data_IF_019420411331
#
_entry.id   IF_019420411331
#
_cell.length_a   1.000
_cell.length_b   1.000
_cell.length_c   1.000
_cell.angle_alpha   90.00
_cell.angle_beta   90.00
_cell.angle_gamma   90.00
#
_symmetry.space_group_name_H-M   'P 1'
#
loop_
_entity.id
_entity.type
_entity.pdbx_description
1 polymer ?
#
# COMPACT_ATOMS: atom_id res chain seq x y z
N UNK A 1 2.92 -7.25 32.67
CA UNK A 1 3.67 -6.28 32.60
C UNK A 1 5.37 -6.74 32.87
N UNK A 2 5.97 -7.43 33.78
CA UNK A 2 6.98 -7.55 33.86
C UNK A 2 7.60 -9.00 32.83
N UNK A 3 6.97 -9.58 32.34
CA UNK A 3 7.44 -10.64 31.79
C UNK A 3 7.46 -10.74 30.42
N UNK A 4 6.56 -8.99 29.50
CA UNK A 4 6.79 -8.77 28.19
C UNK A 4 7.52 -7.54 28.02
N UNK A 5 7.84 -6.71 29.04
CA UNK A 5 8.96 -5.82 28.93
C UNK A 5 10.39 -6.59 29.37
N UNK A 6 10.08 -7.92 30.32
CA UNK A 6 11.51 -8.39 30.44
C UNK A 6 11.78 -9.56 28.99
N UNK A 7 10.79 -9.53 28.07
CA UNK A 7 10.94 -10.24 27.23
C UNK A 7 11.67 -9.61 25.65
N UNK A 8 10.69 -8.41 25.93
CA UNK A 8 11.47 -6.77 25.11
C UNK A 8 12.76 -6.69 25.09
N UNK A 9 12.96 -6.63 26.31
CA UNK A 9 14.73 -5.80 27.31
C UNK A 9 15.45 -7.31 26.50
N UNK A 10 15.29 -8.59 27.02
CA UNK A 10 15.98 -9.61 26.68
C UNK A 10 16.32 -9.91 24.98
N UNK A 11 15.16 -9.32 24.35
CA UNK A 11 15.18 -9.40 22.70
C UNK A 11 16.27 -8.56 22.27
N UNK A 12 15.56 -7.13 22.95
CA UNK A 12 16.83 -5.71 22.76
C UNK A 12 18.41 -5.92 22.87
N UNK A 13 18.13 -6.11 23.99
CA UNK A 13 20.07 -6.99 24.38
C UNK A 13 20.84 -7.69 23.48
N UNK A 14 20.13 -8.81 22.91
CA UNK A 14 20.45 -9.98 22.17
C UNK A 14 20.80 -9.09 20.51
N UNK A 15 19.73 -8.47 19.80
CA UNK A 15 19.59 -8.34 18.81
C UNK A 15 20.64 -6.82 18.57
N UNK A 16 21.32 -6.47 19.46
CA UNK A 16 22.52 -5.22 19.29
C UNK A 16 23.39 -5.27 18.28
N UNK A 17 23.34 -6.66 18.60
CA UNK A 17 24.48 -7.15 17.46
C UNK A 17 24.54 -6.92 16.05
N UNK A 18 22.97 -7.52 15.84
CA UNK A 18 22.34 -7.28 14.43
C UNK A 18 22.68 -6.47 14.13
N UNK A 19 21.66 -5.32 14.75
CA UNK A 19 21.56 -3.91 14.41
C UNK A 19 22.16 -2.67 13.53
N UNK A 20 23.95 -2.92 13.69
CA UNK A 20 25.01 -2.60 13.04
C UNK A 20 25.33 -2.03 12.04
N UNK A 21 25.23 -2.75 11.08
CA UNK A 21 25.03 -2.83 9.77
C UNK A 21 24.84 -2.83 8.63
N UNK A 22 23.47 -3.29 8.42
CA UNK A 22 22.52 -2.83 7.46
C UNK A 22 20.96 -2.67 7.84
N UNK A 23 20.77 -3.01 9.03
CA UNK A 23 19.51 -2.29 9.15
C UNK A 23 19.25 -0.87 9.25
N UNK A 24 20.57 -0.18 8.97
CA UNK A 24 20.89 1.37 9.37
C UNK A 24 20.58 2.26 8.06
N UNK A 25 21.39 1.14 6.60
CA UNK A 25 20.81 1.66 5.61
C UNK A 25 19.40 1.34 4.68
N UNK A 26 18.77 0.43 5.35
CA UNK A 26 17.45 0.43 4.95
C UNK A 26 16.12 1.81 5.12
N UNK A 27 16.14 1.85 3.49
CA UNK A 27 14.85 3.11 3.09
C UNK A 27 13.43 2.99 4.53
N UNK A 28 12.99 4.04 4.81
CA UNK A 28 11.77 4.08 5.25
C UNK A 28 10.72 3.24 4.16
N UNK A 29 9.82 2.26 4.86
CA UNK A 29 8.83 1.24 3.53
C UNK A 29 8.19 2.44 2.79
N UNK A 30 8.64 2.77 1.78
CA UNK A 30 7.59 3.18 0.15
C UNK A 30 6.94 2.42 -0.09
N UNK A 31 5.59 2.31 0.60
CA UNK A 31 4.33 1.48 0.51
C UNK A 31 3.79 -0.15 0.79
N UNK A 32 4.65 -0.24 1.59
CA UNK A 32 4.29 -1.38 2.51
C UNK A 32 3.80 -1.94 4.14
N UNK A 33 3.72 -0.19 4.52
CA UNK A 33 3.75 -0.11 6.01
C UNK A 33 2.94 1.25 6.29
N UNK A 34 2.03 1.07 7.05
CA UNK A 34 1.04 2.46 7.64
C UNK A 34 1.73 3.56 8.05
N UNK A 35 3.38 3.60 7.48
CA UNK A 35 4.36 4.50 8.63
C UNK A 35 5.10 5.79 7.98
N UNK A 36 5.60 5.65 6.82
CA UNK A 36 6.02 6.50 6.15
C UNK A 36 5.22 7.99 5.91
N UNK A 37 3.59 7.96 6.00
CA UNK A 37 3.04 8.91 5.86
C UNK A 37 2.60 10.12 6.74
N UNK A 38 2.25 9.54 8.06
CA UNK A 38 2.24 9.92 8.99
C UNK A 38 3.44 11.21 9.43
N UNK A 39 4.56 10.90 8.45
CA UNK A 39 5.75 11.80 8.55
C UNK A 39 5.89 12.39 7.52
N UNK A 40 6.06 12.34 6.43
CA UNK A 40 5.82 13.20 4.82
C UNK A 40 4.56 14.46 5.43
N UNK A 41 3.38 14.29 6.16
CA UNK A 41 2.40 15.08 6.05
C UNK A 41 2.73 16.20 7.11
N UNK A 42 3.56 15.77 8.11
CA UNK A 42 3.69 16.88 8.97
C UNK A 42 4.63 18.25 8.68
N UNK A 43 5.76 18.38 7.43
CA UNK A 43 6.19 18.92 6.73
C UNK A 43 6.01 19.37 5.45
N UNK A 44 5.08 18.89 4.59
CA UNK A 44 4.14 19.05 3.47
C UNK A 44 2.93 19.89 3.60
N UNK A 45 2.21 19.32 4.37
CA UNK A 45 0.98 20.26 4.75
C UNK A 45 0.91 21.26 5.22
N UNK A 46 2.46 21.81 5.73
CA UNK A 46 2.67 23.53 5.83
C UNK A 46 3.50 24.50 4.51
N UNK A 47 3.82 23.61 3.50
CA UNK A 47 4.42 23.83 2.44
C UNK A 47 4.07 23.55 1.06
N UNK A 48 2.77 22.81 1.24
CA UNK A 48 2.61 23.22 -0.66
C UNK A 48 1.75 23.81 -0.89
N UNK A 49 1.97 24.85 -1.89
CA UNK A 49 1.24 25.66 -2.45
C UNK A 49 -0.20 26.17 -2.86
N UNK A 50 -1.06 26.49 -2.18
CA UNK A 50 -2.44 26.24 -2.90
C UNK A 50 -2.57 26.02 -4.06
N UNK A 51 -3.79 24.86 -4.53
CA UNK A 51 -3.60 24.58 -5.95
C UNK A 51 -4.71 25.88 -6.16
N UNK A 52 -4.45 26.05 -6.93
CA UNK A 52 -5.03 27.32 -7.75
C UNK A 52 -6.03 26.68 -7.91
N UNK A 53 -7.62 27.88 -8.00
CA UNK A 53 -9.15 27.51 -8.02
C UNK A 53 -9.13 26.94 -9.34
N UNK A 54 -9.89 25.92 -9.74
CA UNK A 54 -10.21 25.79 -11.76
C UNK A 54 -10.97 27.07 -11.62
N UNK A 55 -11.09 27.71 -12.83
CA UNK A 55 -11.92 28.93 -13.51
C UNK A 55 -13.23 28.14 -13.40
N UNK A 56 -14.02 28.84 -12.56
CA UNK A 56 -15.32 28.69 -12.49
C UNK A 56 -16.36 29.00 -13.50
N UNK A 57 -16.29 29.02 -14.64
CA UNK A 57 -16.79 28.85 -16.19
C UNK A 57 -16.56 28.03 -16.51
N UNK A 58 -15.19 27.15 -16.12
CA UNK A 58 -15.26 25.93 -16.69
C UNK A 58 -15.87 24.69 -15.81
N UNK A 59 -15.67 24.84 -14.62
CA UNK A 59 -16.35 24.14 -13.76
C UNK A 59 -18.05 23.87 -14.12
N UNK A 60 -18.24 24.70 -14.35
CA UNK A 60 -19.51 24.98 -15.01
C UNK A 60 -20.30 24.14 -15.94
N UNK A 61 -19.15 24.10 -16.77
CA UNK A 61 -18.94 22.84 -18.10
C UNK A 61 -18.75 21.95 -18.31
N UNK A 62 -18.00 21.31 -17.28
CA UNK A 62 -17.67 20.28 -17.04
C UNK A 62 -18.72 19.47 -15.99
N UNK A 63 -19.24 18.09 -16.68
CA UNK A 63 -20.41 17.41 -15.90
C UNK A 63 -19.33 16.23 -15.68
N UNK A 64 -19.38 16.64 -14.72
CA UNK A 64 -18.07 15.21 -13.59
C UNK A 64 -18.87 14.34 -12.70
N UNK A 65 -19.58 13.27 -12.45
CA UNK A 65 -19.60 12.17 -11.74
C UNK A 65 -19.30 12.29 -10.63
N UNK A 66 -19.72 12.48 -9.42
CA UNK A 66 -18.50 11.78 -8.40
C UNK A 66 -19.11 11.07 -7.04
N UNK A 67 -17.98 9.94 -6.99
CA UNK A 67 -18.77 9.05 -5.82
C UNK A 67 -17.28 9.22 -5.08
N UNK A 68 -18.73 9.76 -3.56
CA UNK A 68 -17.73 10.49 -2.81
C UNK A 68 -16.92 9.23 -1.90
N UNK A 69 -18.21 8.60 -1.48
CA UNK A 69 -17.77 7.18 -0.72
C UNK A 69 -18.06 5.88 -2.02
N UNK A 70 -16.90 5.00 -2.09
CA UNK A 70 -17.48 4.49 -3.17
C UNK A 70 -18.03 2.87 -2.47
N UNK A 71 -18.55 2.15 -2.74
CA UNK A 71 -18.99 0.50 -2.22
C UNK A 71 -17.67 -0.20 -1.99
N UNK A 72 -16.32 0.20 -2.65
CA UNK A 72 -15.15 -0.71 -2.03
C UNK A 72 -14.55 -0.03 -0.44
N UNK A 73 -14.82 1.36 -0.96
CA UNK A 73 -14.49 2.13 0.40
C UNK A 73 -15.13 1.90 1.67
N UNK A 74 -16.51 1.69 1.25
CA UNK A 74 -17.65 1.33 2.35
C UNK A 74 -17.67 -0.04 3.38
N UNK A 75 -17.08 -0.81 2.09
CA UNK A 75 -16.89 -2.13 2.47
C UNK A 75 -15.42 -2.58 3.07
N UNK A 76 -14.69 -1.96 2.59
CA UNK A 76 -13.17 -1.90 3.58
C UNK A 76 -13.28 -1.40 5.31
N UNK A 77 -13.91 -0.33 5.07
CA UNK A 77 -14.47 0.15 6.45
C UNK A 77 -15.65 -0.56 7.39
N UNK A 78 -16.50 -1.26 7.04
CA UNK A 78 -16.89 -2.55 7.60
C UNK A 78 -16.30 -3.57 8.32
N UNK A 79 -15.51 -4.18 7.04
CA UNK A 79 -14.61 -5.46 7.48
C UNK A 79 -13.58 -4.72 8.42
N UNK A 80 -12.47 -3.25 8.49
CA UNK A 80 -12.17 -3.25 9.34
C UNK A 80 -13.00 -3.14 10.75
N UNK A 81 -13.77 -2.50 10.75
CA UNK A 81 -14.73 -2.08 12.09
C UNK A 81 -15.32 -3.55 12.56
N UNK A 82 -15.52 -4.54 11.74
CA UNK A 82 -15.66 -6.11 11.77
C UNK A 82 -14.82 -6.45 12.89
N UNK A 83 -13.68 -6.63 12.40
CA UNK A 83 -12.10 -7.24 12.91
C UNK A 83 -11.80 -6.54 14.02
N UNK A 84 -12.20 -5.04 14.30
CA UNK A 84 -11.58 -4.58 15.88
C UNK A 84 -12.52 -5.10 16.52
N UNK A 85 -14.11 -4.66 16.57
CA UNK A 85 -15.26 -5.34 17.02
C UNK A 85 -15.08 -6.89 17.67
N UNK A 86 -14.36 -7.86 16.91
CA UNK A 86 -13.98 -9.04 17.17
C UNK A 86 -13.19 -9.03 18.34
N UNK A 87 -11.75 -8.47 18.05
CA UNK A 87 -11.13 -8.28 19.16
C UNK A 87 -11.02 -7.60 20.50
N UNK A 88 -12.40 -6.75 20.31
CA UNK A 88 -12.45 -6.09 21.55
C UNK A 88 -13.48 -6.47 22.31
N UNK A 89 -14.22 -7.44 21.66
CA UNK A 89 -15.12 -8.40 22.58
C UNK A 89 -14.17 -9.85 22.91
N UNK A 90 -13.34 -9.81 22.81
CA UNK A 90 -12.42 -11.14 23.16
C UNK A 90 -13.25 -12.43 22.08
N UNK A 91 -13.67 -11.89 21.26
CA UNK A 91 -14.48 -13.36 19.96
C UNK A 91 -13.03 -13.56 18.82
N UNK A 92 -11.96 -14.24 19.67
CA UNK A 92 -10.69 -14.75 19.09
C UNK A 92 -11.06 -15.71 17.86
N UNK A 93 -11.50 -16.45 18.31
CA UNK A 93 -12.18 -18.10 17.45
C UNK A 93 -12.99 -17.77 16.28
N UNK A 94 -13.87 -17.05 16.73
CA UNK A 94 -15.06 -16.41 15.61
C UNK A 94 -14.38 -15.32 14.37
N UNK A 95 -13.50 -14.39 14.70
CA UNK A 95 -12.04 -13.65 14.50
C UNK A 95 -11.35 -14.81 12.82
N UNK A 96 -10.98 -15.52 14.19
CA UNK A 96 -9.98 -16.76 13.57
C UNK A 96 -10.42 -17.61 12.45
N UNK A 97 -11.79 -17.46 12.53
CA UNK A 97 -12.54 -18.70 11.23
C UNK A 97 -13.04 -17.47 9.81
N UNK A 98 -13.58 -16.47 11.05
CA UNK A 98 -14.00 -15.41 10.05
C UNK A 98 -12.68 -15.66 8.77
N UNK A 99 -11.23 -15.06 9.11
CA UNK A 99 -10.16 -15.00 8.44
C UNK A 99 -9.83 -15.87 7.92
N UNK A 100 -9.75 -17.44 8.39
CA UNK A 100 -9.46 -18.72 7.39
C UNK A 100 -10.42 -18.83 6.14
N UNK A 101 -11.77 -18.57 6.70
CA UNK A 101 -12.87 -18.39 5.53
C UNK A 101 -12.68 -17.38 4.20
N UNK A 102 -12.43 -16.33 4.97
CA UNK A 102 -12.04 -15.29 3.52
C UNK A 102 -10.69 -15.62 3.12
N UNK A 103 -9.68 -16.28 3.63
CA UNK A 103 -8.35 -16.18 2.63
C UNK A 103 -9.13 -17.61 1.86
N UNK A 104 -9.63 -18.55 2.31
CA UNK A 104 -9.77 -19.87 1.68
C UNK A 104 -10.61 -19.55 0.53
N UNK A 105 -11.45 -18.60 0.55
CA UNK A 105 -12.02 -17.96 -0.75
C UNK A 105 -12.36 -17.26 -1.64
N UNK A 106 -10.75 -16.76 -1.13
CA UNK A 106 -10.30 -15.28 -1.64
C UNK A 106 -11.32 -14.21 -1.71
N UNK A 107 -11.87 -14.08 -0.39
CA UNK A 107 -13.09 -12.87 -0.86
C UNK A 107 -11.91 -11.83 -0.63
N UNK A 108 -12.91 -11.09 -1.50
CA UNK A 108 -12.17 -9.51 -1.61
C UNK A 108 -13.73 -8.45 -1.34
N UNK A 109 -13.46 -7.20 -1.55
CA UNK A 109 -14.03 -5.55 -1.80
C UNK A 109 -14.21 -5.84 -3.03
N UNK A 110 -15.41 -5.29 -3.43
CA UNK A 110 -15.29 -4.60 -4.76
C UNK A 110 -13.92 -4.08 -5.88
N UNK A 111 -13.62 -3.23 -4.74
CA UNK A 111 -11.86 -2.82 -5.72
C UNK A 111 -10.74 -3.69 -5.06
N UNK A 112 -11.08 -4.78 -4.95
CA UNK A 112 -10.17 -6.09 -5.30
C UNK A 112 -9.55 -6.43 -3.49
N UNK A 113 -9.43 -5.55 -2.29
CA UNK A 113 -8.85 -5.62 -1.17
C UNK A 113 -9.20 -6.86 -0.19
N UNK A 114 -8.17 -7.55 -0.29
CA UNK A 114 -8.69 -9.02 0.37
C UNK A 114 -8.96 -8.65 1.92
N UNK A 115 -10.83 -9.13 2.25
CA UNK A 115 -11.05 -9.06 3.36
C UNK A 115 -10.56 -9.72 4.68
N UNK A 116 -9.86 -10.79 4.35
CA UNK A 116 -8.74 -11.13 5.25
C UNK A 116 -7.95 -10.04 5.89
N UNK A 117 -7.39 -9.27 5.19
CA UNK A 117 -6.07 -8.19 5.61
C UNK A 117 -7.00 -7.02 6.17
N UNK A 118 -8.29 -6.66 6.06
CA UNK A 118 -9.08 -6.01 6.71
C UNK A 118 -9.57 -5.84 8.17
N UNK A 119 -9.99 -7.82 7.99
CA UNK A 119 -10.80 -8.24 9.64
C UNK A 119 -8.78 -8.35 10.43
N UNK A 120 -8.30 -8.57 9.84
CA UNK A 120 -6.73 -8.85 10.96
C UNK A 120 -5.97 -7.37 10.93
N UNK A 121 -6.10 -6.24 9.94
CA UNK A 121 -6.02 -4.69 9.91
C UNK A 121 -6.78 -4.22 11.53
N UNK A 122 -8.33 -4.54 11.42
CA UNK A 122 -8.82 -4.15 12.42
C UNK A 122 -8.68 -4.63 13.77
N UNK A 123 -8.68 -5.86 14.12
CA UNK A 123 -7.92 -6.63 14.81
C UNK A 123 -6.50 -6.00 15.74
N UNK A 124 -5.80 -6.05 14.78
CA UNK A 124 -4.43 -4.79 15.27
C UNK A 124 -4.78 -3.77 15.61
N UNK A 125 -5.81 -2.92 15.28
CA UNK A 125 -5.92 -1.24 14.85
C UNK A 125 -5.47 -0.66 16.18
N UNK A 126 -5.89 -0.97 17.51
CA UNK A 126 -5.45 -0.62 18.84
C UNK A 126 -4.28 0.16 19.37
N UNK A 127 -3.56 -1.44 18.73
CA UNK A 127 -2.19 -1.45 19.03
C UNK A 127 -1.21 -0.56 18.32
N UNK A 128 -2.11 -0.49 16.60
CA UNK A 128 -1.10 0.32 15.70
C UNK A 128 -0.98 1.52 16.28
N UNK A 129 -2.69 2.29 16.43
CA UNK A 129 -2.92 3.08 16.81
C UNK A 129 -2.19 4.19 18.45
N UNK A 130 -2.05 2.98 19.34
CA UNK A 130 -0.99 3.43 20.25
C UNK A 130 -0.10 3.72 19.90
N UNK A 131 0.60 2.65 18.99
CA UNK A 131 1.85 2.77 18.57
C UNK A 131 2.56 4.27 18.01
N UNK A 132 1.16 4.67 16.76
CA UNK A 132 1.67 5.82 16.41
C UNK A 132 1.65 7.33 17.15
N UNK A 133 -0.13 7.17 18.22
CA UNK A 133 0.27 8.25 19.24
C UNK A 133 1.47 8.64 19.54
N UNK A 134 2.10 7.55 20.38
CA UNK A 134 3.65 7.17 20.79
C UNK A 134 4.38 8.31 19.98
N UNK A 135 4.39 8.26 18.38
CA UNK A 135 5.21 9.13 17.76
C UNK A 135 4.96 10.39 17.78
N UNK A 136 3.66 10.78 17.77
CA UNK A 136 3.33 11.87 17.76
C UNK A 136 3.14 12.57 19.27
N UNK A 137 3.06 11.90 20.35
CA UNK A 137 2.89 12.69 21.71
C UNK A 137 4.28 12.47 22.60
N UNK A 138 5.02 13.32 22.68
CA UNK A 138 6.72 13.12 23.47
C UNK A 138 6.84 12.51 24.86
N UNK A 139 5.43 12.21 25.12
CA UNK A 139 4.98 11.49 26.10
C UNK A 139 5.00 9.79 26.83
N UNK A 140 5.59 9.26 28.13
CA UNK A 140 5.72 7.84 28.38
C UNK A 140 4.43 7.13 28.41
N UNK A 141 3.26 7.99 28.36
CA UNK A 141 1.72 7.95 28.66
C UNK A 141 1.85 6.66 27.09
N UNK A 142 2.35 7.13 26.29
CA UNK A 142 1.93 6.09 24.66
C UNK A 142 2.70 4.96 24.87
N UNK A 143 3.79 4.76 25.45
CA UNK A 143 4.57 3.91 25.75
C UNK A 143 3.84 2.58 26.73
N UNK A 144 3.01 2.91 27.36
CA UNK A 144 2.47 2.38 28.22
C UNK A 144 1.41 1.39 27.48
N UNK A 145 0.36 2.32 27.13
CA UNK A 145 -0.46 1.58 26.37
C UNK A 145 -0.32 0.67 25.07
N UNK A 146 0.71 0.75 24.63
CA UNK A 146 1.18 0.29 23.37
C UNK A 146 1.65 -1.18 24.23
N UNK A 147 2.31 -0.84 25.25
CA UNK A 147 3.18 -2.38 26.29
C UNK A 147 2.07 -3.15 26.34
N UNK A 148 1.09 -2.16 27.13
CA UNK A 148 -0.32 -3.20 27.38
C UNK A 148 -1.34 -4.00 26.27
N UNK A 149 -1.24 -3.04 25.32
CA UNK A 149 -2.17 -3.13 23.72
C UNK A 149 -1.42 -5.14 23.34
N UNK A 150 0.04 -4.60 23.18
CA UNK A 150 1.04 -5.74 22.49
C UNK A 150 1.10 -6.86 23.65
N UNK A 151 1.09 -6.03 25.25
CA UNK A 151 0.53 -7.87 26.24
C UNK A 151 -0.29 -8.39 25.96
N UNK A 152 -1.22 -7.83 25.52
CA UNK A 152 -2.66 -8.79 25.72
C UNK A 152 -3.23 -9.53 24.42
N UNK A 153 -2.39 -9.16 23.40
CA UNK A 153 -2.05 -9.63 21.98
C UNK A 153 -1.36 -11.34 22.35
N UNK A 154 0.02 -11.05 22.56
CA UNK A 154 0.93 -11.98 23.35
C UNK A 154 0.26 -12.65 24.25
N UNK A 155 -1.10 -12.81 25.17
CA UNK A 155 -1.36 -13.57 25.69
C UNK A 155 -2.51 -14.46 24.96
N UNK A 156 -3.25 -13.86 24.26
CA UNK A 156 -3.99 -14.09 23.18
C UNK A 156 -4.00 -15.07 22.61
N UNK A 157 -2.29 -14.53 22.35
CA UNK A 157 -1.43 -16.27 21.32
C UNK A 157 -1.14 -17.32 21.85
N UNK A 158 -0.59 -17.09 23.55
CA UNK A 158 -0.38 -17.98 24.20
C UNK A 158 -1.72 -18.98 24.59
N UNK A 159 -2.53 -18.15 24.46
CA UNK A 159 -4.33 -19.27 24.68
C UNK A 159 -4.40 -19.66 23.29
N UNK A 160 -4.22 -19.49 22.21
CA UNK A 160 -4.53 -20.02 20.67
C UNK A 160 -3.40 -20.31 19.58
N UNK A 161 -2.67 -21.59 20.75
CA UNK A 161 -1.36 -21.76 19.89
C UNK A 161 -1.49 -23.22 19.00
N UNK A 162 -1.25 -22.73 17.81
CA UNK A 162 -1.34 -23.29 16.67
C UNK A 162 -2.38 -22.63 15.64
N UNK A 163 -2.82 -21.95 16.17
CA UNK A 163 -3.99 -20.85 15.44
C UNK A 163 -3.44 -20.05 14.46
N UNK A 164 -3.44 -20.53 12.93
CA UNK A 164 -2.77 -19.30 12.06
C UNK A 164 -2.79 -17.91 11.75
N UNK A 165 -4.16 -18.00 12.28
CA UNK A 165 -5.08 -16.93 11.42
C UNK A 165 -4.72 -15.97 12.85
N UNK A 166 -4.39 -15.99 14.05
CA UNK A 166 -4.48 -15.44 15.43
C UNK A 166 -3.20 -15.26 15.30
N UNK A 167 -1.99 -15.63 14.97
CA UNK A 167 -0.59 -15.88 14.84
C UNK A 167 -0.30 -14.54 14.21
N UNK A 168 -0.97 -14.67 12.71
CA UNK A 168 -1.02 -13.68 11.54
C UNK A 168 -1.13 -12.20 12.38
N UNK A 169 -2.43 -12.01 13.17
CA UNK A 169 -2.86 -10.80 13.75
C UNK A 169 -1.54 -10.24 14.62
N UNK A 170 -1.20 -11.16 15.30
CA UNK A 170 -0.33 -10.80 16.15
C UNK A 170 1.33 -10.35 15.87
N UNK A 171 1.87 -11.43 14.57
CA UNK A 171 3.16 -10.99 14.06
C UNK A 171 2.88 -9.98 13.40
N UNK A 172 1.23 -9.66 12.43
CA UNK A 172 1.53 -8.37 11.92
C UNK A 172 1.74 -6.97 12.88
N UNK A 173 0.64 -7.30 13.65
CA UNK A 173 1.08 -6.05 15.42
C UNK A 173 2.59 -5.93 15.38
N UNK A 174 3.29 -6.86 15.70
CA UNK A 174 4.97 -6.88 15.91
C UNK A 174 5.99 -6.10 14.33
N UNK A 175 5.03 -6.79 13.61
CA UNK A 175 5.74 -5.68 12.27
C UNK A 175 5.57 -4.54 12.15
N UNK A 176 4.41 -4.34 12.36
CA UNK A 176 3.91 -2.62 12.27
C UNK A 176 4.58 -1.99 13.29
N UNK A 177 4.67 -2.47 14.74
CA UNK A 177 5.06 -1.76 15.90
C UNK A 177 6.86 -1.30 15.84
N UNK A 178 7.37 -2.54 14.66
CA UNK A 178 8.81 -2.42 14.51
C UNK A 178 9.20 -0.89 13.65
N UNK A 179 8.29 -1.26 12.51
CA UNK A 179 8.48 -0.35 11.44
C UNK A 179 7.75 1.40 11.65
N UNK A 180 7.23 1.42 12.94
CA UNK A 180 7.18 2.38 13.96
C UNK A 180 8.54 2.95 14.50
N UNK A 181 8.89 2.37 15.47
CA UNK A 181 10.38 2.44 15.76
C UNK A 181 11.25 2.91 15.18
N UNK A 182 11.61 2.38 13.58
CA UNK A 182 12.82 2.64 12.70
C UNK A 182 12.59 3.77 12.29
N UNK A 183 11.36 4.05 11.68
CA UNK A 183 10.80 5.65 11.15
C UNK A 183 11.18 6.47 12.40
N UNK A 184 11.38 6.16 13.93
CA UNK A 184 11.60 7.19 15.40
C UNK A 184 13.14 7.73 15.15
N UNK A 185 13.71 6.27 14.63
CA UNK A 185 15.64 6.47 15.14
C UNK A 185 16.08 6.93 13.77
N UNK A 186 15.06 6.89 12.23
CA UNK A 186 15.99 7.84 11.41
C UNK A 186 15.88 9.43 11.64
N UNK A 187 14.84 9.91 12.55
CA UNK A 187 14.72 11.52 13.07
C UNK A 187 15.98 12.07 14.24
N UNK A 188 16.37 11.10 14.18
CA UNK A 188 17.47 11.65 15.27
C UNK A 188 16.61 11.42 16.99
N UNK A 189 15.67 10.79 17.51
CA UNK A 189 15.78 10.36 18.27
C UNK A 189 15.96 9.37 19.03
N UNK A 190 16.67 8.98 20.08
CA UNK A 190 17.78 7.68 20.38
C UNK A 190 17.82 6.84 19.23
N UNK A 191 18.91 6.83 18.37
CA UNK A 191 18.69 6.09 17.11
C UNK A 191 19.49 5.04 17.67
N UNK A 192 19.94 4.40 18.87
CA UNK A 192 20.29 3.01 18.94
C UNK A 192 18.80 2.36 19.62
N UNK A 193 18.18 2.88 20.70
CA UNK A 193 17.05 2.17 21.15
C UNK A 193 16.35 1.65 20.37
N UNK A 194 15.72 2.79 19.30
CA UNK A 194 14.91 2.29 18.44
C UNK A 194 15.08 1.82 17.24
N UNK A 195 16.37 1.39 16.32
CA UNK A 195 17.02 -0.08 16.14
C UNK A 195 16.76 -1.47 16.69
N UNK A 196 17.12 -1.19 17.52
CA UNK A 196 17.32 -2.46 18.61
C UNK A 196 15.82 -3.21 18.84
N UNK A 197 15.00 -1.67 19.17
CA UNK A 197 13.20 -2.07 19.39
C UNK A 197 12.63 -2.82 17.95
N UNK A 198 13.08 -2.12 16.65
CA UNK A 198 12.82 -2.79 15.48
C UNK A 198 13.40 -4.57 15.45
N UNK A 199 14.45 -4.21 15.39
CA UNK A 199 15.28 -5.57 15.40
C UNK A 199 13.88 -6.82 16.16
N UNK A 200 14.24 -6.28 17.29
CA UNK A 200 13.45 -7.62 18.65
C UNK A 200 11.77 -7.58 17.89
N UNK A 201 11.61 -6.63 17.48
CA UNK A 201 9.78 -6.93 16.80
C UNK A 201 9.75 -7.39 15.96
N UNK A 202 10.73 -7.37 14.88
CA UNK A 202 11.13 -8.32 13.62
C UNK A 202 11.65 -9.96 13.67
N UNK A 203 11.84 -10.17 14.93
CA UNK A 203 12.79 -11.46 15.46
C UNK A 203 11.90 -12.14 15.89
N UNK A 204 10.45 -11.65 16.56
CA UNK A 204 9.69 -12.00 17.08
C UNK A 204 8.66 -12.60 16.25
N UNK A 205 8.26 -11.54 15.30
CA UNK A 205 7.03 -11.79 14.68
C UNK A 205 7.74 -12.75 13.28
N UNK A 206 8.76 -13.38 13.81
CA UNK A 206 9.57 -14.09 12.54
C UNK A 206 9.12 -15.31 13.31
N UNK A 207 9.67 -15.94 14.37
CA UNK A 207 9.27 -16.87 15.86
C UNK A 207 7.40 -17.09 15.66
N UNK A 208 7.12 -16.36 15.31
CA UNK A 208 5.44 -16.54 15.57
C UNK A 208 5.04 -16.96 14.15
N UNK A 209 5.74 -16.63 13.17
CA UNK A 209 5.20 -17.54 11.55
C UNK A 209 5.99 -18.79 11.24
N UNK A 210 7.09 -19.05 11.55
CA UNK A 210 7.70 -20.02 11.46
C UNK A 210 7.34 -21.18 12.18
N UNK A 211 6.25 -21.46 12.80
CA UNK A 211 5.17 -22.79 12.79
C UNK A 211 4.15 -23.25 11.90
N UNK A 212 4.40 -22.16 10.44
CA UNK A 212 3.54 -22.12 9.64
C UNK A 212 3.79 -21.98 8.12
N UNK A 213 3.18 -23.06 7.66
CA UNK A 213 3.42 -22.63 6.03
C UNK A 213 2.46 -22.39 5.07
N UNK A 214 2.26 -21.17 4.55
CA UNK A 214 1.17 -20.44 3.86
C UNK A 214 0.66 -21.12 2.88
N UNK A 215 1.50 -22.19 2.15
CA UNK A 215 1.32 -23.03 1.20
C UNK A 215 0.27 -23.68 1.70
N UNK A 216 0.75 -24.81 2.70
CA UNK A 216 0.02 -26.04 3.28
C UNK A 216 -1.58 -25.11 3.26
N UNK A 217 -1.39 -24.22 4.40
CA UNK A 217 -2.55 -23.62 4.88
C UNK A 217 -3.67 -22.54 3.30
N UNK A 218 -3.10 -22.77 2.40
CA UNK A 218 -3.70 -22.13 1.57
C UNK A 218 -4.10 -20.58 2.29
N UNK A 219 -3.11 -19.94 2.67
CA UNK A 219 -3.02 -18.62 3.58
C UNK A 219 -2.35 -17.20 2.76
N UNK A 220 -2.88 -16.64 1.65
CA UNK A 220 -1.89 -15.54 1.13
C UNK A 220 -1.76 -14.42 1.91
N UNK A 221 -2.02 -14.77 3.28
CA UNK A 221 -2.09 -13.26 4.24
C UNK A 221 -0.68 -13.69 5.21
N UNK A 222 -0.61 -14.83 5.43
CA UNK A 222 0.94 -15.92 5.56
C UNK A 222 2.25 -15.31 4.76
N UNK A 223 1.93 -15.77 3.65
CA UNK A 223 2.55 -15.63 2.63
C UNK A 223 3.33 -13.66 2.15
N UNK A 224 2.30 -13.19 2.33
CA UNK A 224 2.46 -11.68 2.15
C UNK A 224 2.76 -11.20 3.77
N UNK A 225 3.00 -11.41 4.85
CA UNK A 225 3.38 -11.01 5.80
C UNK A 225 4.95 -11.83 6.21
N UNK A 226 5.37 -12.84 5.69
CA UNK A 226 6.76 -13.23 5.05
C UNK A 226 7.04 -12.57 4.15
N UNK A 227 6.69 -11.88 3.13
CA UNK A 227 7.20 -11.02 2.50
C UNK A 227 7.68 -9.59 3.08
N UNK A 228 6.69 -9.05 3.95
CA UNK A 228 6.68 -8.14 4.71
C UNK A 228 7.88 -7.75 6.02
N UNK A 229 8.76 -9.60 5.90
CA UNK A 229 9.57 -9.67 6.83
C UNK A 229 11.01 -10.08 6.51
N UNK A 230 11.00 -9.22 5.04
CA UNK A 230 12.00 -9.49 4.88
C UNK A 230 13.10 -8.46 5.07
N UNK A 231 12.69 -7.07 5.56
CA UNK A 231 13.30 -6.40 6.32
C UNK A 231 14.33 -6.51 7.09
N UNK A 232 13.67 -7.57 8.15
CA UNK A 232 14.18 -8.58 9.68
C UNK A 232 15.13 -9.46 9.16
N UNK A 233 15.04 -10.01 7.65
CA UNK A 233 15.84 -11.16 7.72
C UNK A 233 16.74 -10.79 7.13
N UNK A 234 18.58 -12.30 7.40
CA UNK A 234 19.65 -11.96 6.87
C UNK A 234 19.46 -12.54 5.89
N UNK A 235 20.29 -11.74 5.33
CA UNK A 235 20.62 -11.67 3.54
C UNK A 235 19.12 -11.74 2.56
N UNK A 236 17.66 -10.76 2.69
CA UNK A 236 16.75 -10.59 1.98
C UNK A 236 16.71 -11.17 0.20
N UNK A 237 17.99 -10.29 -0.21
CA UNK A 237 17.89 -10.72 -1.44
C UNK A 237 18.03 -11.84 -1.91
N UNK A 238 18.19 -13.08 -0.95
CA UNK A 238 18.27 -14.38 -1.41
C UNK A 238 16.76 -14.82 -1.59
N UNK A 239 15.69 -14.44 -0.97
CA UNK A 239 14.23 -14.69 -0.58
C UNK A 239 13.36 -13.96 -1.44
N UNK A 240 13.79 -11.98 -1.53
CA UNK A 240 12.64 -11.07 -2.04
C UNK A 240 12.27 -12.03 -3.37
N UNK A 241 12.41 -12.69 -4.53
CA UNK A 241 11.30 -13.16 -5.20
C UNK A 241 10.68 -14.52 -4.99
N UNK A 242 11.50 -15.98 -4.60
CA UNK A 242 10.62 -16.36 -4.26
C UNK A 242 9.49 -16.51 -3.10
N UNK A 243 9.47 -15.89 -2.28
CA UNK A 243 8.71 -15.11 -1.13
C UNK A 243 7.51 -14.74 -1.81
N UNK A 244 8.20 -13.74 -2.78
CA UNK A 244 7.00 -12.83 -3.87
C UNK A 244 5.92 -13.98 -4.90
N UNK A 245 7.10 -15.16 -5.39
CA UNK A 245 6.58 -15.71 -6.45
C UNK A 245 5.61 -16.72 -5.52
N UNK A 246 5.75 -17.49 -4.17
CA UNK A 246 4.68 -18.09 -3.98
C UNK A 246 3.74 -17.46 -3.12
N UNK A 247 4.13 -16.02 -2.82
CA UNK A 247 2.98 -15.00 -2.96
C UNK A 247 1.54 -15.32 -4.39
N UNK A 248 2.24 -15.02 -4.85
CA UNK A 248 1.33 -14.33 -6.35
C UNK A 248 1.07 -15.80 -6.75
N UNK A 249 1.20 -16.73 -6.66
CA UNK A 249 0.99 -18.01 -7.17
C UNK A 249 -0.12 -18.42 -6.63
N UNK A 250 -0.31 -18.05 -5.00
CA UNK A 250 -1.27 -18.45 -4.06
C UNK A 250 -2.23 -17.75 -4.15
N UNK A 251 -2.62 -16.25 -4.27
CA UNK A 251 -3.18 -15.04 -4.85
C UNK A 251 -2.95 -14.15 -5.71
N UNK A 252 -3.60 -14.84 -7.06
CA UNK A 252 -2.79 -14.06 -8.39
C UNK A 252 -3.81 -13.36 -9.02
N UNK A 253 -4.59 -12.92 -8.29
CA UNK A 253 -5.98 -12.05 -8.72
C UNK A 253 -5.31 -10.57 -7.99
N UNK A 254 -4.74 -10.85 -7.11
CA UNK A 254 -4.24 -9.61 -6.28
C UNK A 254 -3.21 -9.09 -6.74
N UNK A 255 -3.15 -8.07 -7.77
CA UNK A 255 -2.67 -6.63 -8.43
C UNK A 255 -1.37 -6.20 -7.30
N UNK A 256 -1.63 -6.26 -5.81
CA UNK A 256 -1.30 -5.09 -5.10
C UNK A 256 0.13 -6.32 -4.76
N UNK A 257 -0.14 -7.48 -4.57
CA UNK A 257 1.47 -8.29 -4.55
C UNK A 257 2.41 -8.31 -5.29
N UNK A 258 1.58 -8.08 -6.76
CA UNK A 258 2.72 -7.58 -7.71
C UNK A 258 3.82 -6.18 -7.70
N UNK A 259 2.77 -5.46 -7.32
CA UNK A 259 3.02 -3.77 -6.79
C UNK A 259 4.12 -4.12 -5.78
N UNK A 260 3.93 -4.41 -4.27
CA UNK A 260 5.06 -4.79 -3.82
C UNK A 260 5.83 -5.42 -4.10
N UNK A 261 6.10 -6.31 -4.76
CA UNK A 261 7.23 -7.20 -5.36
C UNK A 261 7.75 -5.55 -6.27
N UNK A 262 7.75 -5.05 -7.01
CA UNK A 262 8.30 -4.35 -7.63
C UNK A 262 9.26 -3.85 -6.94
N UNK A 263 8.28 -2.76 -5.85
CA UNK A 263 9.22 -1.82 -4.59
C UNK A 263 9.87 -2.77 -3.91
N UNK A 264 10.09 -3.67 -3.55
CA UNK A 264 10.51 -4.95 -3.13
C UNK A 264 11.95 -5.35 -3.49
N UNK A 265 12.29 -5.18 -4.87
CA UNK A 265 12.77 -5.33 -6.14
C UNK A 265 13.68 -4.22 -6.27
N UNK A 266 13.60 -3.06 -5.84
CA UNK A 266 14.47 -1.50 -5.99
C UNK A 266 15.91 -1.55 -5.23
N UNK A 267 16.66 -1.01 -5.68
CA UNK A 267 18.29 -1.56 -5.12
C UNK A 267 18.30 -0.75 -3.82
N UNK A 268 17.32 -0.03 -3.36
CA UNK A 268 17.55 0.85 -2.13
C UNK A 268 16.68 -0.29 -0.63
N UNK A 269 15.67 -1.67 -1.39
CA UNK A 269 15.66 -2.71 -1.01
C UNK A 269 16.46 -3.73 -0.94
N UNK A 270 16.25 -5.10 -1.72
CA UNK A 270 16.43 -5.92 -1.37
C UNK A 270 16.70 -6.21 -3.37
N UNK A 271 16.63 -5.93 -4.17
CA UNK A 271 16.96 -6.10 -5.72
C UNK A 271 17.99 -5.14 -6.19
N UNK A 272 17.80 -5.12 -7.62
CA UNK A 272 18.66 -4.69 -8.16
C UNK A 272 17.33 -4.11 -9.55
N UNK A 273 17.64 -2.88 -10.75
CA UNK A 273 17.09 -2.88 -11.83
C UNK A 273 16.87 -3.68 -12.92
N UNK A 274 18.02 -4.85 -12.45
CA UNK A 274 18.09 -5.62 -14.11
C UNK A 274 17.48 -6.89 -13.30
N UNK A 275 17.12 -7.26 -11.91
CA UNK A 275 16.36 -8.10 -11.31
C UNK A 275 14.80 -7.65 -11.60
N UNK A 276 14.54 -6.16 -11.17
CA UNK A 276 13.44 -5.57 -11.52
C UNK A 276 12.31 -6.00 -12.44
N UNK A 277 13.29 -5.42 -13.80
CA UNK A 277 13.00 -6.08 -15.05
C UNK A 277 13.06 -7.21 -15.41
N UNK A 278 13.50 -8.16 -15.38
CA UNK A 278 13.84 -9.76 -15.61
C UNK A 278 12.56 -10.23 -14.77
N UNK A 279 11.85 -9.88 -13.50
CA UNK A 279 11.04 -10.46 -12.46
C UNK A 279 9.51 -10.16 -13.24
N UNK A 280 9.36 -9.29 -13.61
CA UNK A 280 8.28 -8.28 -14.04
C UNK A 280 8.13 -8.99 -15.20
N UNK A 281 8.83 -9.15 -15.87
CA UNK A 281 8.31 -9.95 -17.35
C UNK A 281 8.12 -11.53 -17.30
N UNK A 282 9.33 -12.24 -15.58
CA UNK A 282 8.40 -13.47 -15.44
C UNK A 282 7.18 -13.50 -14.98
N UNK A 283 6.97 -12.45 -14.69
CA UNK A 283 5.37 -12.17 -13.57
C UNK A 283 4.59 -12.13 -14.33
N UNK A 284 4.93 -11.56 -15.43
CA UNK A 284 3.67 -11.49 -16.56
C UNK A 284 3.56 -12.89 -17.22
N UNK A 285 4.72 -13.30 -17.90
CA UNK A 285 4.57 -14.80 -17.98
C UNK A 285 3.89 -15.97 -16.93
N UNK A 286 4.22 -15.39 -15.78
CA UNK A 286 3.15 -16.52 -14.68
C UNK A 286 1.64 -15.72 -14.56
N UNK A 287 1.35 -14.99 -14.88
CA UNK A 287 0.03 -14.91 -14.84
C UNK A 287 -0.63 -14.10 -16.00
N UNK A 288 0.24 -14.43 -17.40
CA UNK A 288 -0.81 -13.85 -18.48
C UNK A 288 -2.23 -14.22 -18.85
N UNK A 289 -2.38 -15.30 -18.41
CA UNK A 289 -3.82 -15.71 -18.30
C UNK A 289 -4.88 -15.13 -17.46
N UNK A 290 -4.60 -14.11 -16.78
CA UNK A 290 -5.52 -13.29 -15.65
C UNK A 290 -4.58 -11.84 -16.40
N UNK A 291 -4.01 -11.44 -16.69
CA UNK A 291 -3.74 -10.12 -16.92
C UNK A 291 -2.90 -9.41 -18.15
N UNK A 292 -2.73 -10.86 -19.04
CA UNK A 292 -2.08 -10.76 -20.29
C UNK A 292 -0.48 -10.03 -19.80
N UNK A 293 -0.40 -8.76 -20.72
CA UNK A 293 1.00 -8.26 -20.37
C UNK A 293 0.67 -7.22 -18.85
N UNK A 294 -0.23 -6.76 -18.55
CA UNK A 294 -0.82 -6.12 -17.04
C UNK A 294 0.23 -6.32 -16.32
N UNK A 295 0.67 -7.50 -15.40
CA UNK A 295 0.99 -7.92 -14.89
C UNK A 295 2.81 -7.11 -14.43
N UNK A 296 3.02 -7.07 -15.62
CA UNK A 296 4.25 -6.19 -15.86
C UNK A 296 4.12 -4.83 -15.34
N UNK A 297 2.70 -4.12 -15.70
CA UNK A 297 2.71 -2.75 -15.36
C UNK A 297 2.57 -2.54 -14.07
N UNK A 298 1.55 -3.87 -13.51
CA UNK A 298 1.97 -4.25 -11.49
C UNK A 298 2.82 -3.83 -10.90
N UNK A 299 4.25 -4.92 -11.42
CA UNK A 299 5.52 -4.97 -11.27
C UNK A 299 5.99 -3.42 -11.16
N UNK A 300 5.90 -3.28 -12.11
CA UNK A 300 6.37 -2.07 -12.42
C UNK A 300 6.09 -0.30 -11.59
N UNK A 301 5.04 -0.35 -11.68
CA UNK A 301 3.99 0.68 -11.25
C UNK A 301 4.29 1.11 -9.91
N UNK A 302 4.89 0.84 -8.80
CA UNK A 302 5.31 1.53 -8.06
C UNK A 302 7.00 2.02 -8.02
N UNK A 303 7.30 1.21 -8.93
CA UNK A 303 9.03 1.34 -8.70
C UNK A 303 9.29 2.23 -9.77
N UNK A 304 8.78 2.92 -10.72
CA UNK A 304 8.48 3.72 -11.73
C UNK A 304 8.59 4.94 -11.04
N UNK A 305 7.33 5.03 -10.25
CA UNK A 305 6.85 6.09 -9.90
C UNK A 305 7.68 7.04 -8.51
N UNK A 306 8.67 6.23 -8.09
CA UNK A 306 9.30 6.28 -7.24
C UNK A 306 10.59 6.29 -6.92
N UNK A 307 11.18 5.78 -8.51
CA UNK A 307 12.98 5.71 -8.42
C UNK A 307 12.91 5.82 -10.05
N UNK A 308 13.91 7.08 -10.43
CA UNK A 308 14.08 7.95 -11.30
C UNK A 308 14.86 6.92 -12.55
N UNK A 309 15.63 6.16 -12.01
CA UNK A 309 16.42 5.16 -12.85
C UNK A 309 15.41 3.57 -13.14
N UNK A 310 14.85 3.36 -12.28
CA UNK A 310 13.66 2.34 -12.58
C UNK A 310 12.57 3.12 -13.92
N UNK A 311 12.24 4.37 -14.00
CA UNK A 311 11.95 4.99 -14.59
C UNK A 311 12.24 5.10 -16.02
N UNK A 312 13.55 5.17 -16.08
CA UNK A 312 14.40 5.78 -17.54
C UNK A 312 14.49 4.77 -18.30
N UNK A 313 14.53 3.05 -17.56
CA UNK A 313 15.16 1.95 -17.93
C UNK A 313 13.60 1.15 -18.80
N UNK A 314 12.17 1.65 -18.20
CA UNK A 314 11.01 0.84 -18.44
C UNK A 314 10.51 0.69 -19.60
N UNK A 315 10.75 -0.82 -20.01
CA UNK A 315 9.81 -0.94 -21.35
C UNK A 315 8.63 -0.08 -21.83
N UNK A 316 8.62 0.88 -22.17
CA UNK A 316 7.32 2.26 -22.29
C UNK A 316 6.20 0.95 -23.36
N UNK A 317 6.28 0.85 -24.33
CA UNK A 317 5.33 -0.03 -25.11
C UNK A 317 4.81 -1.11 -24.32
N UNK A 318 5.73 -1.96 -23.42
CA UNK A 318 4.71 -2.60 -23.04
C UNK A 318 4.08 -2.59 -21.46
N UNK A 319 4.92 -1.62 -20.73
CA UNK A 319 3.83 -0.89 -19.47
C UNK A 319 2.85 -0.32 -20.33
N UNK A 320 2.32 0.25 -21.82
CA UNK A 320 1.12 0.93 -22.18
C UNK A 320 0.39 -0.54 -22.25
N UNK A 321 1.07 -1.28 -23.00
CA UNK A 321 0.06 -2.21 -23.47
C UNK A 321 -0.53 -3.19 -22.24
N UNK A 322 0.60 -3.71 -21.42
CA UNK A 322 -0.26 -4.19 -19.61
C UNK A 322 -1.34 -2.85 -19.05
N UNK A 323 -1.30 -1.42 -19.51
CA UNK A 323 -2.41 -0.88 -19.17
C UNK A 323 -3.77 -1.29 -20.24
N UNK A 324 -4.00 -1.47 -20.89
CA UNK A 324 -4.29 -1.63 -22.03
C UNK A 324 -4.93 -3.19 -21.87
N UNK A 325 -4.49 -3.97 -21.18
CA UNK A 325 -4.80 -5.41 -20.76
C UNK A 325 -5.39 -5.13 -19.45
N UNK A 326 -5.22 -4.62 -18.36
CA UNK A 326 -5.65 -4.29 -16.98
C UNK A 326 -6.94 -3.70 -17.48
N UNK A 327 -6.96 -2.68 -17.64
CA UNK A 327 -8.34 -2.11 -18.10
C UNK A 327 -9.59 -2.94 -19.61
N UNK A 328 -9.23 -3.93 -19.73
CA UNK A 328 -9.39 -4.68 -20.63
C UNK A 328 -10.26 -6.13 -19.52
N UNK A 329 -8.92 -6.58 -18.39
CA UNK A 329 -9.47 -7.48 -17.88
C UNK A 329 -10.25 -7.18 -16.14
N UNK A 330 -10.08 -5.95 -16.21
CA UNK A 330 -11.25 -5.11 -15.00
C UNK A 330 -11.50 -3.83 -15.52
N UNK A 331 -12.29 -3.66 -15.93
CA UNK A 331 -12.97 -2.35 -16.38
C UNK A 331 -13.95 -1.36 -15.34
N UNK A 332 -13.45 -1.95 -14.36
CA UNK A 332 -14.52 -1.28 -13.05
C UNK A 332 -13.83 -0.10 -12.69
N UNK A 333 -14.52 1.20 -12.04
CA UNK A 333 -14.31 2.42 -11.88
C UNK A 333 -12.91 2.67 -10.85
N UNK A 334 -12.92 1.31 -10.17
CA UNK A 334 -11.69 1.95 -8.89
C UNK A 334 -10.20 1.62 -9.55
N UNK A 335 -10.68 0.42 -10.41
CA UNK A 335 -9.09 0.36 -11.54
C UNK A 335 -9.05 1.73 -12.45
N UNK A 336 -9.88 2.07 -12.93
CA UNK A 336 -9.72 3.12 -13.99
C UNK A 336 -9.27 4.74 -13.69
N UNK A 337 -10.00 4.59 -12.48
CA UNK A 337 -9.38 5.81 -11.40
C UNK A 337 -8.22 5.82 -10.99
N UNK A 338 -8.19 4.51 -10.26
CA UNK A 338 -6.38 4.61 -9.98
C UNK A 338 -5.09 4.52 -10.91
N UNK A 339 -5.69 4.22 -12.71
CA UNK A 339 -5.15 4.43 -13.76
C UNK A 339 -4.74 5.39 -14.30
N UNK A 340 -5.92 6.17 -14.32
CA UNK A 340 -5.82 7.64 -14.94
C UNK A 340 -5.16 8.53 -14.02
N UNK A 341 -5.70 8.39 -12.38
CA UNK A 341 -5.02 9.17 -11.43
C UNK A 341 -3.53 8.79 -10.86
N UNK A 342 -2.61 7.89 -11.57
CA UNK A 342 -1.60 7.66 -11.91
C UNK A 342 -1.32 8.20 -12.87
N UNK A 343 -1.22 8.13 -13.83
CA UNK A 343 -0.50 8.45 -15.09
C UNK A 343 -1.18 9.59 -15.06
N UNK A 344 -1.78 10.70 -14.59
CA UNK A 344 -2.07 11.93 -14.91
C UNK A 344 -1.46 12.58 -13.54
N UNK A 345 -1.49 12.24 -12.45
CA UNK A 345 -0.59 12.98 -10.77
C UNK A 345 0.51 11.97 -10.61
N UNK A 346 0.39 11.23 -9.78
CA UNK A 346 1.56 10.52 -9.49
C UNK A 346 2.96 10.40 -10.21
N UNK A 347 2.97 10.12 -11.32
CA UNK A 347 4.18 9.98 -12.27
C UNK A 347 4.65 11.74 -12.13
N UNK A 348 3.96 12.74 -12.84
CA UNK A 348 3.66 13.75 -12.25
C UNK A 348 5.04 14.30 -11.51
N UNK A 349 4.65 13.93 -10.46
CA UNK A 349 5.32 14.49 -9.29
C UNK A 349 7.04 14.03 -9.14
N UNK A 350 7.27 13.82 -10.09
CA UNK A 350 8.55 13.82 -10.15
C UNK A 350 9.57 14.52 -11.76
N UNK A 351 8.34 14.69 -12.22
CA UNK A 351 8.77 15.54 -12.96
C UNK A 351 10.07 16.65 -13.23
N UNK A 352 11.17 16.51 -14.11
CA UNK A 352 12.26 17.56 -13.77
C UNK A 352 13.49 17.61 -13.09
N UNK A 353 13.34 15.91 -12.27
CA UNK A 353 14.39 15.57 -11.57
C UNK A 353 15.33 14.96 -12.58
N UNK A 354 14.69 13.79 -13.70
CA UNK A 354 16.01 13.41 -14.13
C UNK A 354 15.20 13.09 -15.87
N UNK A 355 16.13 14.01 -16.95
CA UNK A 355 15.84 14.19 -18.27
C UNK A 355 15.11 12.76 -18.69
N UNK A 356 16.32 11.64 -18.54
CA UNK A 356 16.25 10.56 -18.80
C UNK A 356 14.83 9.78 -18.28
N UNK A 357 14.50 10.08 -17.49
CA UNK A 357 13.47 9.33 -16.87
C UNK A 357 12.07 10.10 -17.29
N UNK A 358 12.16 11.60 -17.68
CA UNK A 358 11.04 12.29 -18.27
C UNK A 358 10.69 12.14 -19.80
N UNK A 359 11.85 11.33 -20.34
CA UNK A 359 10.87 11.18 -21.45
C UNK A 359 10.18 9.55 -21.18
N UNK A 360 10.32 8.39 -21.00
CA UNK A 360 9.14 7.66 -20.25
C UNK A 360 8.53 7.72 -19.82
N UNK A 361 8.29 9.11 -18.39
CA UNK A 361 7.51 9.36 -18.27
C UNK A 361 5.72 10.26 -18.61
N UNK A 362 6.94 10.60 -19.70
CA UNK A 362 5.91 11.73 -20.62
C UNK A 362 4.77 11.11 -21.28
N UNK A 363 5.50 9.52 -21.96
CA UNK A 363 4.93 8.48 -23.15
C UNK A 363 3.87 8.09 -22.08
N UNK A 364 4.32 7.58 -20.89
CA UNK A 364 3.32 6.88 -19.69
C UNK A 364 1.82 8.19 -19.13
N UNK A 365 2.36 9.51 -18.89
CA UNK A 365 1.59 9.87 -18.74
C UNK A 365 0.37 10.46 -19.75
N UNK A 366 0.75 10.35 -21.00
CA UNK A 366 0.09 10.32 -22.10
C UNK A 366 -1.49 9.65 -22.04
N UNK A 367 -1.02 8.03 -21.50
CA UNK A 367 -2.20 7.26 -21.60
C UNK A 367 -3.34 7.99 -20.67
N UNK A 368 -3.42 8.88 -19.85
CA UNK A 368 -4.59 9.35 -18.83
C UNK A 368 -5.07 9.90 -19.86
N UNK A 369 -5.35 10.65 -21.16
CA UNK A 369 -5.82 10.71 -21.86
C UNK A 369 -7.00 9.70 -22.44
N UNK A 370 -6.43 8.64 -22.89
CA UNK A 370 -7.76 7.71 -23.29
C UNK A 370 -8.49 7.01 -22.29
N UNK A 371 -7.45 6.96 -21.31
CA UNK A 371 -7.82 5.92 -19.71
C UNK A 371 -9.12 6.79 -19.55
N UNK A 372 -9.25 8.59 -19.41
CA UNK A 372 -10.36 9.27 -18.87
C UNK A 372 -11.41 9.44 -19.85
N UNK A 373 -10.80 9.32 -21.08
CA UNK A 373 -12.02 9.29 -22.07
C UNK A 373 -12.61 8.25 -22.00
N UNK A 374 -12.23 7.35 -22.31
CA UNK A 374 -12.98 5.90 -22.93
C UNK A 374 -13.47 4.86 -21.47
N UNK A 375 -12.66 5.41 -20.56
CA UNK A 375 -12.96 4.06 -18.88
C UNK A 375 -13.72 5.17 -17.64
N UNK A 376 -13.24 6.23 -18.02
CA UNK A 376 -13.66 6.76 -16.55
C UNK A 376 -15.37 7.70 -17.15
N UNK A 377 -16.41 6.75 -16.03
CA UNK A 377 -17.91 7.17 -15.65
C UNK A 377 -18.02 8.59 -14.63
N UNK A 378 -17.19 7.89 -13.82
CA UNK A 378 -17.36 8.69 -12.35
C UNK A 378 -15.99 9.11 -11.94
N UNK A 379 -15.57 9.68 -10.89
CA UNK A 379 -14.21 10.36 -10.08
C UNK A 379 -14.64 9.99 -8.40
N UNK A 380 -13.74 8.64 -7.94
CA UNK A 380 -13.42 8.34 -6.75
C UNK A 380 -12.17 9.43 -6.12
N UNK A 381 -12.89 10.66 -5.58
CA UNK A 381 -11.95 11.63 -5.03
C UNK A 381 -10.95 10.67 -3.87
N UNK A 382 -11.09 10.14 -3.12
CA UNK A 382 -9.87 9.64 -2.04
C UNK A 382 -8.72 9.03 -3.13
N UNK A 383 -9.22 8.25 -4.16
CA UNK A 383 -8.08 7.78 -5.50
C UNK A 383 -7.49 8.51 -5.71
N UNK A 384 -7.89 9.58 -6.28
CA UNK A 384 -6.63 10.80 -6.67
C UNK A 384 -6.19 11.82 -5.98
N UNK A 385 -6.67 11.65 -4.22
CA UNK A 385 -6.03 12.47 -3.10
C UNK A 385 -4.65 11.55 -2.84
N UNK A 386 -5.12 10.22 -2.91
CA UNK A 386 -3.68 9.48 -2.67
C UNK A 386 -3.18 9.32 -4.01
N UNK A 387 -3.23 9.22 -5.07
CA UNK A 387 -2.28 9.52 -6.47
C UNK A 387 -1.51 11.50 -6.02
N UNK A 388 -2.09 12.51 -5.65
CA UNK A 388 -1.63 13.38 -5.30
C UNK A 388 -0.14 13.05 -3.89
N UNK A 389 -0.28 12.57 -3.60
CA UNK A 389 0.73 12.09 -2.40
C UNK A 389 1.58 10.89 -2.61
N UNK A 390 1.66 10.27 -4.03
CA UNK A 390 1.97 9.04 -4.55
C UNK A 390 1.93 7.94 -4.22
N UNK A 391 0.88 7.71 -4.15
CA UNK A 391 0.08 6.55 -3.75
C UNK A 391 0.44 5.82 -2.21
N UNK A 392 0.73 7.35 -1.30
CA UNK A 392 1.28 6.64 0.02
C UNK A 392 -0.30 6.52 0.40
N UNK A 393 -0.49 5.47 0.58
CA UNK A 393 -1.91 4.41 1.46
C UNK A 393 -1.71 4.66 2.62
N UNK A 394 -0.15 4.81 3.39
CA UNK A 394 -0.23 4.57 4.76
C UNK A 394 -0.37 5.79 5.51
N UNK A 395 -0.95 6.97 4.74
CA UNK A 395 -1.37 8.57 4.70
C UNK A 395 -2.26 8.36 5.70
N UNK A 396 -1.93 8.86 7.57
CA UNK A 396 -2.88 9.33 8.18
C UNK A 396 -3.61 10.35 7.91
N UNK A 397 -4.84 9.89 7.37
CA UNK A 397 -5.86 11.03 6.83
C UNK A 397 -6.59 11.82 8.16
N UNK A 398 -5.97 12.49 8.46
CA UNK A 398 -6.62 13.71 9.78
C UNK A 398 -7.98 14.37 9.65
N UNK A 399 -8.54 14.06 8.19
CA UNK A 399 -9.87 14.07 7.91
C UNK A 399 -10.23 14.17 6.43
N UNK A 400 -11.02 12.79 6.42
CA UNK A 400 -11.35 12.27 5.03
C UNK A 400 -11.87 13.11 4.42
N UNK A 401 -12.63 14.18 4.50
CA UNK A 401 -13.43 15.01 3.59
C UNK A 401 -12.08 16.01 3.53
N UNK A 402 -11.09 16.65 3.90
CA UNK A 402 -10.62 17.56 3.47
C UNK A 402 -9.62 16.86 2.37
N UNK A 403 -9.16 15.50 3.00
CA UNK A 403 -8.19 15.30 2.13
C UNK A 403 -9.23 14.39 0.18
N UNK A 404 -10.07 14.21 0.58
CA UNK A 404 -11.23 13.87 -0.78
C UNK A 404 -11.86 15.18 -1.40
N UNK A 405 -11.69 16.55 -0.68
CA UNK A 405 -11.68 17.53 -1.58
C UNK A 405 -10.76 17.92 -2.06
N UNK A 406 -9.76 17.75 -1.77
CA UNK A 406 -8.00 17.90 -2.43
C UNK A 406 -8.02 17.04 -3.65
N UNK A 407 -8.81 15.68 -3.25
CA UNK A 407 -8.35 14.67 -5.03
C UNK A 407 -9.42 15.36 -5.63
N UNK A 408 -10.80 15.37 -5.34
CA UNK A 408 -11.75 16.22 -6.19
C UNK A 408 -11.53 17.33 -7.09
N UNK A 409 -10.63 18.64 -6.45
CA UNK A 409 -9.90 19.62 -6.98
C UNK A 409 -9.02 19.57 -7.64
N UNK A 410 -8.01 18.35 -7.50
CA UNK A 410 -7.08 17.60 -8.34
C UNK A 410 -7.76 17.19 -10.10
N UNK A 411 -8.58 16.46 -9.91
CA UNK A 411 -9.11 15.14 -10.79
C UNK A 411 -10.07 16.33 -11.53
N UNK A 412 -10.84 17.73 -11.15
CA UNK A 412 -10.94 18.58 -11.42
C UNK A 412 -10.36 19.01 -12.82
N UNK A 413 -9.25 19.59 -11.91
CA UNK A 413 -8.28 20.23 -12.59
C UNK A 413 -7.32 19.57 -14.08
N UNK A 414 -7.07 17.97 -13.59
CA UNK A 414 -6.63 17.50 -14.62
C UNK A 414 -7.68 17.15 -15.92
N UNK A 415 -8.86 16.78 -15.31
CA UNK A 415 -9.80 16.41 -16.54
C UNK A 415 -9.89 18.10 -17.69
N UNK A 416 -10.15 19.27 -16.52
CA UNK A 416 -10.32 20.44 -17.07
C UNK A 416 -9.31 20.88 -18.20
N UNK A 417 -8.18 20.07 -17.86
CA UNK A 417 -6.94 20.74 -18.97
C UNK A 417 -7.08 19.93 -20.20
N UNK A 418 -7.12 18.75 -19.47
CA UNK A 418 -7.66 17.34 -20.89
C UNK A 418 -8.85 18.00 -22.21
N UNK A 419 -9.89 18.17 -21.39
CA UNK A 419 -10.99 18.92 -22.48
C UNK A 419 -10.75 20.40 -22.47
N UNK A 420 -9.59 21.11 -22.21
CA UNK A 420 -9.45 22.46 -22.08
C UNK A 420 -9.70 22.99 -24.10
N UNK A 421 -9.54 22.67 -25.35
CA UNK A 421 -9.53 22.76 -26.05
C UNK A 421 -11.11 22.59 -26.76
N UNK A 422 -12.05 21.50 -26.52
CA UNK A 422 -13.64 21.71 -26.57
C UNK A 422 -14.24 22.26 -25.75
N UNK A 423 -13.44 22.91 -24.24
CA UNK A 423 -14.45 24.31 -23.61
C UNK A 423 -14.00 25.14 -23.94
N UNK A 424 -13.10 25.29 -24.53
CA UNK A 424 -12.29 26.72 -25.32
C UNK A 424 -13.45 27.21 -26.79
N UNK A 425 -13.87 25.88 -27.45
CA UNK A 425 -14.79 25.78 -28.57
C UNK A 425 -15.96 25.95 -28.17
N UNK A 426 -16.83 26.12 -26.71
CA UNK A 426 -17.87 26.54 -26.78
C UNK A 426 -19.10 24.76 -26.21
N UNK A 427 -17.97 23.62 -26.41
CA UNK A 427 -18.26 22.58 -26.19
C UNK A 427 -18.38 22.37 -24.91
N UNK A 428 -19.64 21.77 -24.16
CA UNK A 428 -20.10 20.61 -22.83
C UNK A 428 -19.00 19.56 -22.67
N UNK A 429 -18.28 19.09 -21.84
CA UNK A 429 -17.31 18.16 -21.62
C UNK A 429 -17.86 17.30 -20.39
N UNK A 430 -17.91 15.87 -20.87
CA UNK A 430 -19.09 14.78 -19.92
C UNK A 430 -17.95 13.75 -20.23
N UNK A 431 -17.93 12.62 -18.65
CA UNK A 431 -17.28 11.74 -19.00
C UNK A 431 -18.04 10.43 -19.65
N UNK A 432 -17.29 9.29 -20.35
CA UNK A 432 -18.10 8.12 -20.67
C UNK A 432 -19.39 7.73 -19.98
N UNK A 433 -20.50 7.96 -20.89
CA UNK A 433 -21.89 7.45 -20.50
C UNK A 433 -21.72 5.68 -20.11
N UNK A 434 -22.25 4.71 -19.47
CA UNK A 434 -22.47 3.61 -19.48
C UNK A 434 -22.76 2.93 -20.57
N UNK A 435 -23.72 3.62 -21.48
CA UNK A 435 -23.95 3.22 -22.87
C UNK A 435 -22.91 2.86 -23.77
N UNK A 436 -21.59 3.71 -23.52
CA UNK A 436 -21.36 3.97 -24.75
C UNK A 436 -19.88 2.58 -24.21
N UNK A 437 -19.86 2.45 -23.12
CA UNK A 437 -18.55 0.89 -23.01
C UNK A 437 -19.00 -0.69 -23.07
N UNK A 438 -20.48 -0.53 -24.14
CA UNK A 438 -20.93 -1.67 -24.15
C UNK A 438 -20.72 -2.17 -25.94
N UNK A 439 -19.90 -1.19 -26.73
CA UNK A 439 -19.97 -1.41 -27.95
C UNK A 439 -18.10 -1.06 -27.96
N UNK A 440 -17.32 -2.09 -27.82
CA UNK A 440 -15.93 -2.18 -28.47
C UNK A 440 -15.60 -3.49 -27.87
#
# INVERSE_FOLDING_TARGET
>A
MDHVSDMVNRLVRSSRRQAEGWIGRLPAPKGASILQAVQALRKKTQQTPPVAAVDPTVEARLDIPFCDISQDEAERQEHQVAGQFLARQDRWDELAERIRRCETSRQCTAGGMPVADLLTYGARADVVYAAEDMVLSDGAIGDAKLLEGITALEDVLRDHKGDYAISLVVALAHIDIGWIRRSCAQKGRQKNADCASFAAHFERAIEILDGFCAIELSAPGLAAARCALLAGLPEPANRVVDDYEDLIDLDPDNYRNMRAMGNHLLPQWFGSYERLELEARRTAGRTYDIWGNGAYTWVMFDAIALDDTACARVDVAFFIDGLHDILTSRSDQATANLLASYCSTALARRQGVSEDADIARQEIMSAADWIIRDHLTEVHPLVWAHAAEGFDNAARVTSINRFAARGRANAQRVIGDLFREDLERGRGASLATTDQQATV
#
